data_IF_738079362067
#
_entry.id   IF_738079362067
#
_cell.length_a   1.000
_cell.length_b   1.000
_cell.length_c   1.000
_cell.angle_alpha   90.00
_cell.angle_beta   90.00
_cell.angle_gamma   90.00
#
_symmetry.space_group_name_H-M   'P 1'
#
loop_
_entity.id
_entity.type
_entity.pdbx_description
1 polymer ?
#
# COMPACT_ATOMS: atom_id res chain seq x y z
N UNK A 1 9.99 3.07 6.01
CA UNK A 1 10.81 3.10 7.49
C UNK A 1 11.91 2.96 7.91
N UNK A 2 12.40 3.51 8.53
CA UNK A 2 14.18 3.85 8.70
C UNK A 2 14.62 2.51 9.29
N UNK A 3 13.75 1.66 9.80
CA UNK A 3 14.27 0.31 10.58
C UNK A 3 14.48 -0.62 9.41
N UNK A 4 13.52 -0.57 8.51
CA UNK A 4 13.79 -1.32 7.24
C UNK A 4 14.69 -2.13 6.96
N UNK A 5 15.26 -3.46 6.95
CA UNK A 5 16.78 -3.66 6.37
C UNK A 5 17.05 -3.19 4.86
N UNK A 6 16.08 -3.35 3.99
CA UNK A 6 15.78 -2.56 2.61
C UNK A 6 16.53 -1.26 2.66
N UNK A 7 15.72 -0.16 3.57
CA UNK A 7 16.19 1.04 3.02
C UNK A 7 17.76 1.42 3.84
N UNK A 8 18.21 0.36 5.26
CA UNK A 8 19.75 0.20 5.71
C UNK A 8 20.39 -0.02 4.51
N UNK A 9 20.03 -1.13 3.83
CA UNK A 9 20.80 -1.79 2.85
C UNK A 9 21.54 -0.40 1.47
N UNK A 10 20.21 -0.28 1.16
CA UNK A 10 20.00 0.88 0.35
C UNK A 10 21.13 2.04 0.51
N UNK A 11 20.91 2.40 1.72
CA UNK A 11 21.76 3.56 2.39
C UNK A 11 23.14 3.22 2.39
N UNK A 12 23.59 2.16 2.80
CA UNK A 12 24.66 1.84 2.53
C UNK A 12 25.23 2.36 1.34
N UNK A 13 24.88 1.79 -0.03
CA UNK A 13 25.31 1.79 -0.89
C UNK A 13 25.30 3.10 -1.45
N UNK A 14 24.30 4.15 -1.10
CA UNK A 14 24.06 5.21 -2.02
C UNK A 14 25.32 6.28 -0.95
N UNK A 15 25.54 5.92 -0.14
CA UNK A 15 26.70 6.78 0.70
C UNK A 15 27.87 6.74 -0.08
N UNK A 16 28.08 6.26 -1.00
CA UNK A 16 29.52 5.96 -1.73
C UNK A 16 29.39 6.94 -3.08
N UNK A 17 28.15 6.82 -3.34
CA UNK A 17 27.46 7.68 -4.95
C UNK A 17 27.75 9.30 -5.03
N UNK A 18 28.45 9.38 -5.73
CA UNK A 18 28.74 11.05 -5.73
C UNK A 18 27.16 11.48 -6.52
N UNK A 19 26.48 11.10 -7.27
CA UNK A 19 24.89 11.14 -7.35
C UNK A 19 23.90 9.88 -7.35
N UNK A 20 22.72 10.30 -6.01
CA UNK A 20 21.36 9.73 -6.32
C UNK A 20 20.45 10.13 -7.01
N UNK A 21 19.89 9.41 -7.71
CA UNK A 21 18.24 9.48 -8.37
C UNK A 21 17.48 8.74 -8.18
N UNK A 22 16.12 9.08 -7.39
CA UNK A 22 14.86 8.19 -6.92
C UNK A 22 13.66 8.65 -8.40
N UNK A 23 13.65 7.26 -8.69
CA UNK A 23 12.37 7.49 -9.61
C UNK A 23 11.15 6.69 -9.01
N UNK A 24 9.65 7.27 -9.16
CA UNK A 24 8.61 6.93 -8.48
C UNK A 24 7.55 7.50 -8.56
N UNK A 25 6.66 6.73 -9.57
CA UNK A 25 5.28 7.35 -9.56
C UNK A 25 3.94 7.81 -8.88
N UNK A 26 4.84 6.95 -7.69
CA UNK A 26 3.60 7.26 -6.45
C UNK A 26 4.73 6.84 -4.93
N UNK A 27 5.26 8.22 -4.88
CA UNK A 27 6.22 8.03 -3.46
C UNK A 27 5.92 8.24 -2.19
N UNK A 28 4.25 8.55 -2.18
CA UNK A 28 3.39 8.57 -0.83
C UNK A 28 2.57 7.14 -0.87
N UNK A 29 2.78 6.43 -1.06
CA UNK A 29 1.48 5.28 -1.24
C UNK A 29 0.60 5.26 0.35
N UNK A 30 0.81 5.04 1.18
CA UNK A 30 0.39 5.07 2.37
C UNK A 30 0.13 6.41 3.28
N UNK A 31 0.90 7.37 2.62
CA UNK A 31 0.97 8.71 3.27
C UNK A 31 2.07 9.09 3.17
N UNK A 32 2.25 10.76 3.27
CA UNK A 32 3.77 11.45 3.60
C UNK A 32 4.31 11.17 4.41
N UNK A 33 4.62 10.17 5.52
CA UNK A 33 5.59 9.15 6.38
C UNK A 33 6.81 8.38 5.18
N UNK A 34 5.91 7.83 4.00
CA UNK A 34 6.53 7.08 3.17
C UNK A 34 7.86 8.24 2.80
N UNK A 35 7.67 9.26 2.38
CA UNK A 35 8.76 10.22 2.02
C UNK A 35 10.35 10.47 2.44
N UNK A 36 10.12 10.15 4.25
CA UNK A 36 11.13 10.38 4.49
C UNK A 36 12.53 9.69 4.46
N UNK A 37 11.92 8.28 4.34
CA UNK A 37 13.16 7.14 3.71
C UNK A 37 13.81 7.62 2.40
N UNK A 38 12.76 8.11 1.37
CA UNK A 38 13.23 8.14 0.24
C UNK A 38 13.93 9.48 0.06
N UNK A 39 13.50 10.55 0.85
CA UNK A 39 14.62 11.33 0.87
C UNK A 39 15.50 11.22 1.14
N UNK A 40 16.31 11.01 2.29
CA UNK A 40 17.23 10.04 2.72
C UNK A 40 17.86 9.67 2.35
N UNK A 41 17.38 8.91 1.12
CA UNK A 41 18.51 7.76 0.35
C UNK A 41 19.04 8.65 -0.76
N UNK A 42 18.11 9.56 -1.10
CA UNK A 42 18.44 10.62 -2.30
C UNK A 42 19.63 11.73 -2.09
N UNK A 43 18.99 12.48 -0.61
CA UNK A 43 19.83 13.78 -0.36
C UNK A 43 20.95 13.23 0.86
N UNK A 44 21.25 12.68 1.23
CA UNK A 44 21.60 11.68 2.84
C UNK A 44 21.18 12.73 3.96
N UNK A 45 20.05 12.98 3.77
CA UNK A 45 18.69 13.27 4.86
C UNK A 45 19.65 14.73 5.19
N UNK A 46 20.29 15.72 4.25
CA UNK A 46 20.14 17.61 4.42
C UNK A 46 18.72 18.31 4.57
N UNK A 47 18.04 17.16 3.93
CA UNK A 47 16.76 18.70 3.84
C UNK A 47 15.68 18.35 5.05
N UNK A 48 15.84 17.10 5.53
CA UNK A 48 14.80 16.79 6.69
C UNK A 48 15.73 16.10 8.33
N UNK A 49 17.38 16.32 7.93
CA UNK A 49 17.87 16.49 9.11
C UNK A 49 17.47 14.49 8.97
N UNK A 50 18.38 13.51 10.09
CA UNK A 50 18.95 12.75 10.12
C UNK A 50 17.85 11.51 10.87
N UNK A 51 16.96 12.33 11.92
CA UNK A 51 16.14 11.49 12.83
C UNK A 51 14.68 11.67 12.36
N UNK A 52 14.29 10.65 11.84
CA UNK A 52 12.69 10.59 11.58
C UNK A 52 11.82 10.81 12.94
N UNK A 53 12.38 10.57 13.85
CA UNK A 53 11.45 10.38 14.93
C UNK A 53 11.38 12.19 15.06
N UNK A 54 12.38 13.12 14.90
CA UNK A 54 12.36 14.48 15.37
C UNK A 54 11.43 15.11 13.72
N UNK A 55 11.69 14.45 12.53
CA UNK A 55 10.78 14.97 11.91
C UNK A 55 9.57 14.43 11.78
N UNK A 56 9.44 13.81 12.17
CA UNK A 56 7.74 12.98 12.32
C UNK A 56 7.20 13.86 13.55
N UNK A 57 7.48 14.42 14.86
CA UNK A 57 7.17 14.97 15.63
C UNK A 57 6.94 16.95 15.37
N UNK A 58 7.79 16.97 14.22
CA UNK A 58 7.27 18.19 13.28
C UNK A 58 6.21 18.50 12.50
N UNK A 59 5.82 17.31 11.47
CA UNK A 59 4.70 17.22 11.04
C UNK A 59 3.63 16.73 11.42
N UNK A 60 3.67 15.69 12.13
CA UNK A 60 2.65 14.87 12.41
C UNK A 60 2.38 14.73 13.86
N UNK A 61 1.11 14.88 14.11
CA UNK A 61 0.60 14.19 15.67
C UNK A 61 0.18 12.87 15.78
N UNK A 62 0.32 12.46 17.10
CA UNK A 62 -0.49 11.01 17.45
C UNK A 62 -2.11 11.06 17.40
N UNK A 63 -2.21 10.01 16.67
CA UNK A 63 -3.86 9.97 16.82
C UNK A 63 -4.37 8.96 17.54
N UNK A 64 -3.92 8.71 18.21
CA UNK A 64 -3.78 7.21 19.50
C UNK A 64 -3.43 7.69 20.93
N UNK A 65 -4.17 7.18 22.08
CA UNK A 65 -3.35 7.52 23.48
C UNK A 65 -1.71 6.95 23.17
N UNK A 66 -1.75 5.74 23.16
CA UNK A 66 -0.42 5.06 22.85
C UNK A 66 0.80 5.81 22.20
N UNK A 67 -0.06 6.48 21.08
CA UNK A 67 1.28 6.94 20.38
C UNK A 67 1.91 6.11 18.97
N UNK A 68 1.00 4.80 18.43
CA UNK A 68 0.98 4.28 17.99
C UNK A 68 0.89 4.85 16.17
N UNK A 69 -0.16 5.30 16.19
CA UNK A 69 -0.88 5.75 15.16
C UNK A 69 -0.43 7.51 15.22
N UNK A 70 0.04 7.84 13.73
CA UNK A 70 0.15 9.36 13.21
C UNK A 70 -0.71 9.75 12.37
N UNK A 71 -1.14 10.88 12.48
CA UNK A 71 -1.25 11.69 11.24
C UNK A 71 -0.93 12.83 10.98
N UNK A 72 -1.15 13.40 10.11
CA UNK A 72 -0.45 14.68 9.27
C UNK A 72 -1.32 15.82 10.15
N UNK A 73 -0.45 16.94 10.36
CA UNK A 73 -0.84 17.99 11.15
C UNK A 73 -1.20 18.61 10.14
N UNK A 74 -2.57 19.83 10.48
CA UNK A 74 -3.57 20.57 9.82
C UNK A 74 -2.24 21.54 9.61
N UNK A 75 -2.38 21.82 7.87
CA UNK A 75 -1.41 22.92 7.59
C UNK A 75 -0.12 22.41 6.95
N UNK A 76 0.35 21.04 7.55
CA UNK A 76 1.66 20.34 7.21
C UNK A 76 1.90 19.89 5.91
N UNK A 77 0.80 19.64 5.11
CA UNK A 77 1.33 19.27 3.65
C UNK A 77 1.94 19.98 2.39
N UNK A 78 1.02 21.52 2.66
CA UNK A 78 2.04 22.52 1.74
C UNK A 78 3.71 22.49 2.05
N UNK A 79 3.63 22.82 3.62
CA UNK A 79 5.32 22.60 4.49
C UNK A 79 6.11 22.18 3.51
N UNK A 80 5.35 20.55 3.34
CA UNK A 80 6.20 19.16 3.27
C UNK A 80 6.54 19.16 1.57
N UNK A 81 5.31 19.71 0.74
CA UNK A 81 5.74 19.31 -0.59
C UNK A 81 6.57 20.78 -0.55
N UNK A 82 6.62 22.13 -0.70
CA UNK A 82 7.22 22.74 -0.29
C UNK A 82 8.55 22.59 0.17
N UNK A 83 8.93 21.95 0.79
CA UNK A 83 10.45 21.59 1.33
C UNK A 83 11.33 20.31 -0.02
N UNK A 84 9.82 19.41 -0.44
CA UNK A 84 10.22 18.69 -1.23
C UNK A 84 10.57 19.11 -2.73
N UNK A 85 9.89 20.22 -3.27
CA UNK A 85 10.17 20.48 -4.44
C UNK A 85 11.47 21.14 -4.51
N UNK A 86 12.50 21.66 -3.33
CA UNK A 86 13.72 22.06 -3.77
C UNK A 86 14.31 20.88 -3.92
N UNK A 87 14.10 19.45 -3.99
CA UNK A 87 14.71 18.08 -4.24
C UNK A 87 14.46 17.58 -4.95
N UNK A 88 13.03 17.84 -5.20
CA UNK A 88 12.64 16.75 -6.38
C UNK A 88 11.69 17.54 -7.12
N UNK A 89 11.37 16.69 -8.27
CA UNK A 89 11.15 17.24 -9.85
C UNK A 89 9.68 16.14 -10.18
N UNK A 90 8.54 16.89 -10.24
CA UNK A 90 7.15 16.32 -10.35
C UNK A 90 6.49 16.57 -12.43
N UNK A 91 6.21 15.70 -12.59
CA UNK A 91 6.24 15.55 -13.57
C UNK A 91 4.40 15.42 -13.71
N UNK A 92 3.33 15.98 -14.02
CA UNK A 92 2.39 15.59 -14.06
C UNK A 92 1.34 15.16 -15.37
N UNK A 93 0.39 14.47 -15.31
CA UNK A 93 0.14 14.17 -16.75
C UNK A 93 -0.04 15.12 -18.08
N UNK A 94 -1.10 15.93 -17.47
CA UNK A 94 -1.00 17.39 -17.88
C UNK A 94 0.07 18.27 -18.46
N UNK A 95 1.36 17.54 -18.27
CA UNK A 95 2.60 18.32 -18.42
C UNK A 95 3.63 17.28 -19.96
N UNK A 96 2.74 16.50 -20.16
CA UNK A 96 3.51 15.57 -20.93
C UNK A 96 2.57 15.94 -22.64
N UNK A 97 3.59 15.95 -23.18
CA UNK A 97 3.22 16.05 -24.61
C UNK A 97 1.65 15.40 -25.32
N UNK A 98 1.88 14.33 -24.86
CA UNK A 98 1.09 13.28 -25.04
C UNK A 98 0.08 12.64 -24.35
N UNK A 99 -1.51 13.04 -24.21
CA UNK A 99 -1.90 12.79 -23.41
C UNK A 99 -2.93 11.80 -23.80
N UNK A 100 -2.71 10.25 -23.54
CA UNK A 100 -3.31 9.44 -23.85
C UNK A 100 -4.65 9.38 -23.13
N UNK A 101 -6.21 9.32 -23.87
CA UNK A 101 -7.31 9.15 -23.43
C UNK A 101 -7.29 8.03 -22.27
N UNK A 102 -7.09 7.81 -21.12
CA UNK A 102 -7.53 6.98 -20.39
C UNK A 102 -9.08 6.77 -21.11
N UNK A 103 -9.57 5.33 -20.83
CA UNK A 103 -10.70 4.90 -21.08
C UNK A 103 -10.89 3.64 -20.10
N UNK A 104 -11.55 3.81 -19.15
CA UNK A 104 -12.30 3.14 -18.10
C UNK A 104 -13.20 2.40 -18.42
N UNK A 105 -12.81 1.10 -18.83
CA UNK A 105 -14.31 -0.17 -19.60
C UNK A 105 -14.80 -0.66 -18.07
N UNK A 106 -15.96 -1.30 -17.81
CA UNK A 106 -16.40 -2.20 -16.91
C UNK A 106 -16.83 -3.00 -17.46
N UNK A 107 -16.13 -4.54 -17.02
CA UNK A 107 -16.95 -5.70 -17.76
C UNK A 107 -17.48 -6.37 -17.03
N UNK A 108 -18.69 -6.08 -16.75
CA UNK A 108 -19.52 -6.67 -15.89
C UNK A 108 -19.45 -8.55 -16.01
N UNK A 109 -18.99 -9.28 -15.09
CA UNK A 109 -19.09 -11.25 -15.27
C UNK A 109 -20.23 -11.46 -14.58
N UNK A 110 -20.80 -12.66 -14.46
CA UNK A 110 -21.53 -13.22 -14.24
C UNK A 110 -20.67 -14.77 -13.26
N UNK A 111 -21.26 -14.90 -12.10
CA UNK A 111 -20.12 -15.68 -11.67
C UNK A 111 -21.01 -17.31 -11.90
N UNK A 112 -20.42 -18.25 -12.30
CA UNK A 112 -21.07 -19.65 -12.08
C UNK A 112 -21.76 -19.91 -10.85
N UNK A 113 -22.79 -20.64 -11.70
CA UNK A 113 -24.20 -20.50 -10.09
C UNK A 113 -23.61 -21.60 -8.79
N UNK A 114 -22.41 -22.30 -9.02
CA UNK A 114 -21.80 -22.83 -7.75
C UNK A 114 -20.62 -21.99 -6.84
N UNK A 115 -20.02 -20.88 -7.71
CA UNK A 115 -19.39 -20.24 -7.26
C UNK A 115 -20.12 -18.94 -6.53
N UNK A 116 -21.51 -18.64 -7.14
CA UNK A 116 -22.37 -17.54 -6.89
C UNK A 116 -23.13 -18.02 -5.56
N UNK A 117 -23.45 -19.26 -5.13
CA UNK A 117 -23.94 -19.64 -3.72
C UNK A 117 -22.78 -19.90 -3.14
N UNK A 118 -21.48 -20.39 -2.96
CA UNK A 118 -20.15 -20.19 -2.76
C UNK A 118 -19.76 -18.90 -1.87
N UNK A 119 -19.97 -18.03 -2.34
CA UNK A 119 -19.69 -16.28 -2.27
C UNK A 119 -20.78 -15.65 -1.40
N UNK A 120 -22.29 -16.31 -1.70
CA UNK A 120 -23.06 -15.78 -0.83
C UNK A 120 -23.34 -16.53 0.60
N UNK A 121 -22.47 -17.53 0.50
CA UNK A 121 -22.72 -18.43 1.78
C UNK A 121 -21.03 -17.93 2.71
N UNK A 122 -20.27 -17.89 2.08
CA UNK A 122 -19.04 -16.87 2.44
C UNK A 122 -19.41 -15.44 2.84
N UNK A 123 -19.64 -14.56 2.55
CA UNK A 123 -20.31 -13.63 3.19
C UNK A 123 -21.42 -13.14 4.53
N UNK A 124 -22.29 -14.67 4.46
CA UNK A 124 -22.94 -14.53 5.06
C UNK A 124 -22.75 -15.31 6.60
N UNK A 125 -22.14 -16.36 6.19
CA UNK A 125 -21.97 -17.34 7.69
C UNK A 125 -20.05 -17.46 8.21
N UNK A 126 -19.05 -16.59 6.96
CA UNK A 126 -17.96 -16.76 6.77
C UNK A 126 -17.51 -18.76 7.04
N UNK A 127 -18.15 -19.12 6.18
CA UNK A 127 -17.69 -20.40 5.84
C UNK A 127 -18.85 -20.59 4.34
N UNK A 128 -17.93 -21.35 3.99
CA UNK A 128 -18.44 -22.43 2.71
C UNK A 128 -17.89 -23.87 2.80
N UNK A 129 -19.05 -24.40 2.21
CA UNK A 129 -18.93 -26.19 2.09
C UNK A 129 -18.51 -26.36 0.85
N UNK A 130 -17.30 -27.36 0.38
CA UNK A 130 -16.90 -26.89 -0.99
C UNK A 130 -17.19 -28.70 -0.99
N UNK A 131 -17.16 -29.41 -0.56
CA UNK A 131 -17.74 -31.05 -0.13
C UNK A 131 -18.38 -31.53 0.73
N UNK A 132 -18.89 -32.84 0.97
CA UNK A 132 -19.65 -33.35 1.84
C UNK A 132 -18.49 -33.17 2.79
N UNK A 133 -17.10 -33.21 2.79
CA UNK A 133 -16.39 -33.98 4.12
C UNK A 133 -15.33 -32.08 4.13
N UNK A 134 -15.26 -31.33 3.16
CA UNK A 134 -14.55 -30.19 3.42
C UNK A 134 -15.16 -29.06 3.61
N UNK A 135 -14.76 -28.00 4.60
CA UNK A 135 -15.33 -26.99 5.02
C UNK A 135 -14.38 -25.65 4.72
N UNK A 136 -14.60 -24.71 4.44
CA UNK A 136 -13.63 -23.64 4.39
C UNK A 136 -14.04 -22.35 5.54
N UNK A 137 -13.37 -22.11 6.35
CA UNK A 137 -13.69 -20.97 7.56
C UNK A 137 -12.66 -19.73 7.56
N UNK A 138 -13.76 -18.42 7.50
CA UNK A 138 -12.76 -17.32 7.60
C UNK A 138 -13.04 -17.08 9.08
N UNK A 139 -11.88 -17.05 9.85
CA UNK A 139 -11.93 -16.62 11.09
C UNK A 139 -11.81 -15.17 11.31
N UNK A 140 -12.12 -14.13 10.43
CA UNK A 140 -12.14 -12.97 10.40
C UNK A 140 -12.70 -12.38 9.49
N UNK A 141 -13.35 -11.04 9.35
CA UNK A 141 -14.22 -10.08 8.55
C UNK A 141 -12.73 -9.96 7.38
N UNK A 142 -11.46 -9.67 7.55
CA UNK A 142 -10.33 -9.81 6.44
C UNK A 142 -10.25 -10.80 5.88
N UNK A 143 -10.48 -12.26 6.79
CA UNK A 143 -10.07 -13.67 5.92
C UNK A 143 -11.14 -13.66 5.08
N UNK A 144 -12.51 -13.54 5.72
CA UNK A 144 -13.42 -13.60 4.44
C UNK A 144 -13.90 -12.72 3.24
N UNK A 145 -13.05 -11.21 3.40
CA UNK A 145 -12.46 -10.34 2.27
C UNK A 145 -12.29 -11.36 1.26
N UNK A 146 -10.70 -11.33 1.97
CA UNK A 146 -9.85 -12.48 0.84
C UNK A 146 -10.14 -13.55 0.47
N UNK A 147 -11.30 -14.42 1.34
CA UNK A 147 -11.64 -15.79 0.49
C UNK A 147 -13.00 -15.33 -0.14
N UNK A 148 -13.28 -14.36 -0.59
CA UNK A 148 -14.41 -13.50 -1.44
C UNK A 148 -14.14 -13.27 -2.84
N UNK A 149 -12.85 -12.60 -2.78
CA UNK A 149 -11.79 -12.31 -3.76
C UNK A 149 -11.08 -13.41 -4.46
N UNK A 150 -11.02 -14.73 -3.93
CA UNK A 150 -10.44 -16.07 -4.19
C UNK A 150 -11.77 -17.04 -5.04
N UNK A 151 -13.35 -16.82 -4.51
CA UNK A 151 -14.20 -17.31 -4.96
C UNK A 151 -14.82 -16.79 -6.47
N UNK A 152 -14.56 -15.12 -6.17
CA UNK A 152 -14.48 -14.58 -7.37
C UNK A 152 -13.61 -14.94 -8.62
N UNK A 153 -12.47 -15.41 -8.20
CA UNK A 153 -11.47 -15.53 -9.09
C UNK A 153 -11.47 -17.33 -9.38
N UNK A 154 -12.55 -17.84 -8.93
CA UNK A 154 -13.05 -19.09 -9.30
C UNK A 154 -12.53 -20.31 -8.45
N UNK A 155 -11.97 -20.65 -7.70
CA UNK A 155 -11.19 -21.00 -6.48
C UNK A 155 -11.04 -20.22 -5.55
N UNK A 156 -10.59 -21.44 -4.47
CA UNK A 156 -10.30 -20.84 -2.76
C UNK A 156 -9.35 -22.27 -2.46
N UNK A 157 -8.35 -21.16 -1.43
CA UNK A 157 -7.71 -22.26 -1.22
C UNK A 157 -8.24 -22.89 0.49
N UNK A 158 -8.50 -24.07 0.36
CA UNK A 158 -8.41 -24.85 1.70
C UNK A 158 -7.20 -24.42 3.06
N UNK A 159 -7.31 -25.19 4.46
CA UNK A 159 -6.47 -24.89 5.29
C UNK A 159 -4.88 -25.35 5.03
N UNK A 160 -4.59 -26.48 4.11
CA UNK A 160 -3.73 -26.48 3.48
C UNK A 160 -2.99 -25.84 2.33
N UNK A 161 -3.71 -24.57 2.35
CA UNK A 161 -3.11 -23.82 1.33
C UNK A 161 -3.25 -24.62 -0.31
N UNK A 162 -4.16 -25.47 -0.63
CA UNK A 162 -4.47 -26.04 -1.80
C UNK A 162 -5.47 -25.71 -2.06
N UNK A 163 -5.43 -25.03 -4.10
CA UNK A 163 -6.68 -24.80 -4.28
C UNK A 163 -7.84 -25.87 -4.83
N UNK A 164 -8.97 -25.25 -4.33
CA UNK A 164 -10.04 -25.79 -4.42
C UNK A 164 -11.02 -24.95 -5.98
N UNK A 165 -11.10 -25.67 -6.85
CA UNK A 165 -11.97 -24.74 -7.92
C UNK A 165 -13.30 -25.48 -7.94
N UNK A 166 -14.16 -24.30 -8.23
CA UNK A 166 -15.63 -23.77 -7.13
C UNK A 166 -16.52 -23.96 -9.14
#
# INVERSE_FOLDING_TARGET
NPKSPRYKAVRKHTKAAGIVVGLNATPAPEGFSDLFTQVQIVDGGKLWGPSFYKWRQQFFAPSDYQGFNWRLQLGAAPLLLKALNTLAFRVDEKDLAYQSAMTHTQIGIDLPEKARKAYAEMEKTMVVEVSAEQSIVAMSAAAASMKLRQIANGFVYDEERKPVVL
#
